data_IF_218893586317
#
_entry.id   IF_218893586317
#
_cell.length_a   1.000
_cell.length_b   1.000
_cell.length_c   1.000
_cell.angle_alpha   90.00
_cell.angle_beta   90.00
_cell.angle_gamma   90.00
#
_symmetry.space_group_name_H-M   'P 1'
#
loop_
_entity.id
_entity.type
_entity.pdbx_description
1 polymer ?
#
# COMPACT_ATOMS: atom_id res chain seq x y z
N UNK A 1 52.41 -0.88 -66.67
CA UNK A 1 52.91 -0.62 -65.16
C UNK A 1 51.19 -0.99 -64.18
N UNK A 2 51.92 -1.86 -63.35
CA UNK A 2 50.78 -2.60 -62.29
C UNK A 2 50.37 -1.67 -61.75
N UNK A 3 49.23 -1.79 -60.73
CA UNK A 3 48.68 -1.99 -59.07
C UNK A 3 47.48 -0.82 -59.51
N UNK A 4 46.65 -0.69 -58.54
CA UNK A 4 46.07 -2.04 -58.07
C UNK A 4 44.06 -1.48 -57.35
N UNK A 5 44.02 -2.17 -57.45
CA UNK A 5 42.02 -1.78 -57.11
C UNK A 5 42.02 -1.94 -55.95
N UNK A 6 41.69 -0.78 -55.24
CA UNK A 6 40.71 -0.66 -54.10
C UNK A 6 39.10 -0.72 -53.65
N UNK A 7 38.55 -1.88 -53.79
CA UNK A 7 36.95 -1.32 -53.77
C UNK A 7 37.08 -1.24 -51.86
N UNK A 8 35.91 0.22 -51.64
CA UNK A 8 35.44 0.58 -50.73
C UNK A 8 33.97 0.25 -50.53
N UNK A 9 33.97 -1.28 -49.74
CA UNK A 9 32.40 -1.49 -49.13
C UNK A 9 32.03 -1.26 -48.35
N UNK A 10 31.17 0.01 -48.16
CA UNK A 10 30.45 0.77 -47.11
C UNK A 10 29.71 -0.20 -46.27
N UNK A 11 30.17 -1.31 -45.44
CA UNK A 11 29.41 -1.72 -44.35
C UNK A 11 28.32 -0.72 -43.46
N UNK A 12 27.06 -1.09 -43.91
CA UNK A 12 26.52 -0.34 -42.64
C UNK A 12 25.90 -0.90 -42.04
N UNK A 13 27.11 -0.34 -40.77
CA UNK A 13 26.49 -1.09 -39.34
C UNK A 13 25.13 -0.21 -38.93
N UNK A 14 24.32 -2.10 -38.87
CA UNK A 14 23.03 -2.05 -38.08
C UNK A 14 23.25 -0.63 -36.96
N UNK A 15 22.28 0.59 -36.92
CA UNK A 15 21.89 1.28 -35.64
C UNK A 15 20.92 -0.23 -34.72
N UNK A 16 21.98 -0.43 -33.95
CA UNK A 16 21.12 -1.63 -33.16
C UNK A 16 20.47 -0.21 -31.72
N UNK A 17 19.91 0.51 -32.24
CA UNK A 17 18.55 1.44 -31.42
C UNK A 17 18.21 0.52 -30.01
N UNK A 18 19.94 0.79 -29.12
CA UNK A 18 20.03 0.81 -27.56
C UNK A 18 18.28 0.84 -26.70
N UNK A 19 17.93 -0.55 -26.60
CA UNK A 19 16.32 -0.33 -25.69
C UNK A 19 16.44 0.66 -24.59
N UNK A 20 15.38 1.96 -24.71
CA UNK A 20 15.84 2.71 -23.08
C UNK A 20 15.29 1.87 -22.44
N UNK A 21 16.49 1.26 -21.73
CA UNK A 21 16.10 0.83 -20.05
C UNK A 21 15.25 1.71 -19.57
N UNK A 22 14.04 0.96 -19.51
CA UNK A 22 12.74 1.82 -18.48
C UNK A 22 13.13 1.98 -17.46
N UNK A 23 13.68 3.03 -17.07
CA UNK A 23 14.41 3.44 -15.70
C UNK A 23 13.74 3.04 -14.55
N UNK A 24 14.27 2.33 -13.43
CA UNK A 24 13.41 1.65 -12.43
C UNK A 24 13.05 2.72 -11.55
N UNK A 25 13.48 4.29 -11.64
CA UNK A 25 13.63 5.41 -11.14
C UNK A 25 11.97 5.42 -10.35
N UNK A 26 10.85 5.25 -11.40
CA UNK A 26 9.17 5.43 -10.96
C UNK A 26 8.45 4.57 -10.09
N UNK A 27 9.31 3.42 -9.86
CA UNK A 27 8.76 2.51 -8.99
C UNK A 27 8.30 2.85 -7.45
N UNK A 28 7.39 2.67 -6.89
CA UNK A 28 7.43 2.98 -4.98
C UNK A 28 8.36 1.59 -4.72
N UNK A 29 9.40 1.85 -3.48
CA UNK A 29 10.72 1.21 -3.42
C UNK A 29 9.70 0.59 -1.79
N UNK A 30 9.12 -0.79 -2.07
CA UNK A 30 8.79 -1.56 -0.59
C UNK A 30 9.45 -1.58 0.38
N UNK A 31 8.77 -1.17 1.75
CA UNK A 31 9.67 -1.56 3.04
C UNK A 31 9.13 -2.59 3.57
N UNK A 32 7.60 -2.69 3.52
CA UNK A 32 7.38 -3.91 4.40
C UNK A 32 5.97 -4.42 3.20
N UNK A 33 5.72 -5.35 3.11
CA UNK A 33 4.45 -5.81 2.81
C UNK A 33 4.02 -7.32 3.41
N UNK A 34 2.70 -6.38 3.46
CA UNK A 34 1.44 -7.77 3.94
C UNK A 34 0.80 -8.64 2.74
N UNK A 35 1.25 -9.10 2.84
CA UNK A 35 0.83 -10.35 1.25
C UNK A 35 -0.55 -10.59 1.43
N UNK A 36 -1.38 -10.56 0.52
CA UNK A 36 -2.98 -11.06 0.83
C UNK A 36 -3.06 -12.50 0.99
N UNK A 37 -3.93 -12.46 2.26
CA UNK A 37 -4.45 -14.02 2.83
C UNK A 37 -6.11 -14.51 2.30
N UNK A 38 -5.89 -16.10 1.97
CA UNK A 38 -7.18 -16.19 2.27
C UNK A 38 -8.27 -16.60 3.53
N UNK A 39 -9.40 -15.53 3.32
CA UNK A 39 -10.43 -15.30 4.20
C UNK A 39 -11.72 -16.42 3.86
N UNK A 40 -12.03 -16.89 2.75
CA UNK A 40 -13.01 -17.57 2.68
C UNK A 40 -12.63 -18.11 1.09
N UNK A 41 -13.37 -19.10 0.39
CA UNK A 41 -12.95 -19.73 -0.75
C UNK A 41 -12.69 -19.21 -1.81
N UNK A 42 -13.37 -17.76 -2.06
CA UNK A 42 -13.14 -16.68 -2.81
C UNK A 42 -12.72 -15.07 -2.52
N UNK A 43 -12.45 -15.52 -1.42
CA UNK A 43 -12.11 -13.91 -0.36
C UNK A 43 -10.69 -14.03 0.00
N UNK A 44 -10.47 -12.74 -0.53
CA UNK A 44 -9.02 -12.60 0.02
C UNK A 44 -8.65 -11.27 0.92
N UNK A 45 -7.66 -10.93 1.57
CA UNK A 45 -7.57 -9.76 2.20
C UNK A 45 -6.64 -8.96 1.43
N UNK A 46 -7.40 -7.76 1.05
CA UNK A 46 -6.22 -6.69 0.50
C UNK A 46 -4.84 -6.73 0.93
N UNK A 47 -3.53 -6.40 -0.08
CA UNK A 47 -2.35 -6.49 0.25
C UNK A 47 -2.10 -5.13 1.17
N UNK A 48 -1.51 -4.83 2.37
CA UNK A 48 -1.01 -3.76 2.82
C UNK A 48 0.69 -3.69 2.83
N UNK A 49 0.86 -2.55 1.84
CA UNK A 49 2.58 -2.37 1.57
C UNK A 49 2.66 -0.84 2.28
N UNK A 50 3.76 -0.83 2.71
CA UNK A 50 4.98 0.21 3.54
C UNK A 50 5.53 0.61 2.09
N UNK A 51 6.07 1.38 2.10
CA UNK A 51 6.67 2.42 0.76
C UNK A 51 7.56 3.83 0.51
N UNK A 52 8.35 3.73 0.19
CA UNK A 52 8.77 5.24 -0.35
C UNK A 52 8.60 5.32 -1.55
N UNK A 53 7.78 6.37 -1.81
CA UNK A 53 7.90 6.80 -3.36
C UNK A 53 8.87 7.91 -3.80
N UNK A 54 9.51 7.61 -4.73
CA UNK A 54 9.94 8.36 -6.04
C UNK A 54 10.56 9.74 -5.56
N UNK A 55 11.74 10.15 -5.09
CA UNK A 55 11.93 11.66 -4.51
C UNK A 55 12.00 11.86 -3.25
N UNK A 56 11.13 11.09 -2.08
CA UNK A 56 10.14 10.94 -1.26
C UNK A 56 11.29 10.65 0.27
N UNK A 57 11.60 11.53 0.48
CA UNK A 57 12.69 10.73 2.39
C UNK A 57 11.55 9.68 2.81
N UNK A 58 10.03 10.10 3.15
CA UNK A 58 9.34 9.66 4.13
C UNK A 58 8.44 8.52 4.03
N UNK A 59 8.31 7.33 4.65
CA UNK A 59 7.13 6.29 3.95
C UNK A 59 5.97 6.72 4.04
N UNK A 60 4.91 6.29 3.39
CA UNK A 60 4.29 6.12 3.31
C UNK A 60 3.01 4.55 3.03
N UNK A 61 1.75 4.63 3.29
CA UNK A 61 1.16 3.19 3.28
C UNK A 61 -0.20 2.95 2.48
N UNK A 62 0.16 2.11 1.70
CA UNK A 62 -1.44 1.85 0.70
C UNK A 62 -2.21 0.59 1.05
N UNK A 63 -3.33 0.22 1.09
CA UNK A 63 -3.85 -0.96 1.07
C UNK A 63 -4.57 -1.40 -0.26
N UNK A 64 -4.08 -2.53 -1.31
CA UNK A 64 -4.00 -2.83 -2.18
C UNK A 64 -4.98 -4.23 -2.93
N UNK A 65 -6.14 -3.99 -3.31
CA UNK A 65 -6.85 -5.21 -3.88
C UNK A 65 -6.89 -4.82 -4.91
N UNK A 66 -6.73 -6.00 -6.19
CA UNK A 66 -6.69 -5.72 -7.59
C UNK A 66 -5.71 -4.31 -8.36
N UNK A 67 -6.55 -4.17 -8.72
CA UNK A 67 -6.18 -2.63 -9.51
C UNK A 67 -7.32 -1.32 -8.40
N UNK A 68 -7.99 -1.76 -7.29
CA UNK A 68 -8.27 -0.86 -6.15
C UNK A 68 -7.14 -0.49 -5.19
N UNK A 69 -6.43 0.79 -5.13
CA UNK A 69 -5.93 1.20 -4.37
C UNK A 69 -6.56 2.44 -3.15
N UNK A 70 -6.27 1.95 -1.65
CA UNK A 70 -6.71 2.62 -1.03
C UNK A 70 -5.27 3.26 -0.54
N UNK A 71 -5.38 4.84 -0.89
CA UNK A 71 -3.77 5.45 0.09
C UNK A 71 -4.21 5.65 1.34
N UNK A 72 -3.92 5.17 2.40
CA UNK A 72 -3.71 5.41 3.53
C UNK A 72 -2.92 6.57 4.45
N UNK A 73 -1.95 6.62 3.79
CA UNK A 73 -1.17 7.93 4.04
C UNK A 73 -0.35 7.94 2.89
N UNK A 74 -0.55 9.62 2.53
CA UNK A 74 -0.21 10.14 1.21
C UNK A 74 0.89 11.28 1.38
N UNK A 75 1.80 11.78 0.73
CA UNK A 75 2.62 12.90 1.00
C UNK A 75 2.46 13.69 -0.33
N UNK A 76 2.41 14.94 -0.79
CA UNK A 76 1.74 16.09 -1.34
C UNK A 76 3.85 16.60 -1.41
N UNK A 77 3.86 16.88 -3.21
CA UNK A 77 5.38 17.24 -3.22
C UNK A 77 6.37 18.29 -2.53
N UNK A 78 5.93 19.19 -1.65
CA UNK A 78 6.34 19.77 -1.51
C UNK A 78 6.45 19.63 0.09
N UNK A 79 6.64 18.83 0.92
CA UNK A 79 6.50 19.36 2.63
C UNK A 79 7.84 19.23 2.91
N UNK A 80 8.15 20.39 3.20
CA UNK A 80 9.15 20.78 4.14
C UNK A 80 8.96 20.60 5.64
N UNK A 81 7.95 20.85 6.44
CA UNK A 81 7.36 20.91 7.56
C UNK A 81 7.21 19.65 7.84
N UNK A 82 7.33 18.89 9.01
CA UNK A 82 7.44 17.05 9.79
C UNK A 82 5.93 16.97 9.40
N UNK A 83 5.51 16.02 8.49
CA UNK A 83 4.41 15.58 8.40
C UNK A 83 4.27 14.03 9.17
N UNK A 84 3.13 13.15 9.36
CA UNK A 84 3.06 12.20 9.55
C UNK A 84 3.34 11.11 8.66
N UNK A 85 4.10 10.35 8.54
CA UNK A 85 4.50 9.13 8.32
C UNK A 85 4.49 8.05 8.53
N UNK A 86 3.78 6.89 7.40
CA UNK A 86 3.58 5.61 7.78
C UNK A 86 4.81 4.65 8.30
N UNK A 87 5.42 5.00 9.63
CA UNK A 87 6.52 4.24 10.85
C UNK A 87 6.07 2.72 10.02
N UNK A 88 4.74 1.66 10.66
CA UNK A 88 5.14 0.74 10.79
C UNK A 88 3.74 0.28 9.86
N UNK A 89 3.36 -1.26 9.38
CA UNK A 89 1.86 -1.94 9.31
C UNK A 89 2.20 -2.93 9.83
N UNK A 90 0.85 -3.72 10.41
CA UNK A 90 0.86 -4.90 10.82
C UNK A 90 -0.47 -5.51 10.55
N UNK A 91 -0.06 -7.09 10.92
CA UNK A 91 -1.15 -8.07 10.21
C UNK A 91 -2.69 -7.70 10.24
N UNK A 92 -3.41 -7.45 9.67
CA UNK A 92 -5.29 -7.29 9.59
C UNK A 92 -5.46 -8.49 10.81
N UNK A 93 -6.59 -7.89 11.50
CA UNK A 93 -7.29 -8.32 12.26
C UNK A 93 -8.78 -8.60 10.99
N UNK A 94 -9.49 -9.54 11.63
CA UNK A 94 -10.33 -10.29 10.67
C UNK A 94 -11.35 -10.97 10.86
N UNK A 95 -12.81 -10.18 10.99
CA UNK A 95 -13.73 -10.95 11.93
C UNK A 95 -14.96 -11.34 11.25
N UNK A 96 -16.14 -11.78 10.96
CA UNK A 96 -17.29 -12.30 10.29
C UNK A 96 -18.99 -11.49 10.81
N UNK A 97 -19.10 -11.11 10.63
CA UNK A 97 -20.37 -10.46 11.02
C UNK A 97 -21.51 -10.48 10.46
N UNK A 98 -22.82 -11.51 10.40
CA UNK A 98 -23.70 -12.18 9.83
C UNK A 98 -23.45 -12.17 8.18
N UNK A 99 -22.70 -13.13 8.09
CA UNK A 99 -21.79 -13.43 6.87
C UNK A 99 -20.96 -12.76 5.91
N UNK A 100 -21.03 -11.29 6.55
CA UNK A 100 -19.92 -10.56 5.76
C UNK A 100 -18.60 -10.33 6.36
N UNK A 101 -17.32 -10.34 5.53
CA UNK A 101 -15.66 -9.98 6.34
C UNK A 101 -15.99 -8.68 6.35
N UNK A 102 -14.89 -8.15 7.50
CA UNK A 102 -14.82 -7.30 7.99
C UNK A 102 -13.28 -7.27 8.43
N UNK A 103 -12.20 -6.29 7.73
CA UNK A 103 -10.97 -6.18 8.07
C UNK A 103 -10.32 -4.67 9.41
N UNK A 104 -9.53 -4.98 10.41
CA UNK A 104 -9.13 -3.46 10.51
C UNK A 104 -7.60 -3.85 10.09
N UNK A 105 -7.40 -2.54 9.62
CA UNK A 105 -5.72 -2.65 9.28
C UNK A 105 -4.90 -1.81 10.07
N UNK A 106 -4.00 -2.09 10.86
CA UNK A 106 -3.14 -0.84 11.96
C UNK A 106 -2.73 -0.82 10.91
N UNK A 107 -1.97 0.80 11.66
CA UNK A 107 -0.21 1.12 11.22
C UNK A 107 -0.08 2.33 11.95
N UNK A 108 0.99 2.77 11.92
CA UNK A 108 1.60 3.29 13.03
C UNK A 108 2.37 4.56 12.56
N UNK A 109 1.95 5.94 12.62
CA UNK A 109 2.52 6.92 12.40
C UNK A 109 3.20 8.04 13.28
N UNK A 110 4.49 8.65 12.27
CA UNK A 110 5.48 9.12 13.28
C UNK A 110 4.62 10.70 12.94
N UNK A 111 4.16 11.23 14.23
CA UNK A 111 3.70 12.74 13.73
C UNK A 111 4.81 13.91 14.07
N UNK A 112 5.93 13.53 15.43
CA UNK A 112 6.84 14.29 15.57
C UNK A 112 7.94 13.72 15.87
N UNK A 113 9.41 13.64 15.69
CA UNK A 113 10.37 12.88 15.72
C UNK A 113 10.33 11.98 16.84
N UNK A 114 10.28 10.45 16.91
CA UNK A 114 10.20 9.56 18.01
C UNK A 114 8.30 9.65 18.71
N UNK A 115 7.70 10.00 18.61
CA UNK A 115 6.41 9.51 18.82
C UNK A 115 5.38 8.98 17.87
N UNK A 116 5.03 7.89 17.90
CA UNK A 116 4.23 6.64 17.42
C UNK A 116 2.89 7.12 18.01
N UNK A 117 2.00 6.96 17.03
CA UNK A 117 0.41 7.02 16.87
C UNK A 117 0.10 5.90 16.16
N UNK A 118 -0.67 5.08 16.34
CA UNK A 118 -1.59 3.97 15.96
C UNK A 118 -2.91 4.03 15.79
N UNK A 119 -2.99 4.17 14.52
CA UNK A 119 -4.64 4.13 13.56
C UNK A 119 -4.88 2.68 12.89
N UNK A 120 -5.94 3.00 12.53
CA UNK A 120 -6.68 2.01 11.63
C UNK A 120 -7.27 2.36 11.04
N UNK A 121 -7.35 1.40 9.53
CA UNK A 121 -8.39 1.73 8.16
C UNK A 121 -9.36 0.22 8.60
N UNK A 122 -10.47 0.52 8.85
CA UNK A 122 -11.80 -0.40 9.23
C UNK A 122 -12.53 -0.78 7.72
N UNK A 123 -12.82 -1.71 7.21
CA UNK A 123 -13.15 -1.71 5.89
C UNK A 123 -14.07 -3.28 6.08
N UNK A 124 -15.11 -3.11 5.12
CA UNK A 124 -15.98 -4.35 4.76
C UNK A 124 -15.00 -5.08 3.68
N UNK A 125 -15.01 -6.23 3.72
CA UNK A 125 -13.80 -7.21 2.24
C UNK A 125 -15.40 -8.04 1.69
N UNK A 126 -14.84 -7.80 0.32
CA UNK A 126 -16.09 -9.29 -0.76
C UNK A 126 -15.25 -9.39 -1.54
N UNK A 127 -15.72 -10.08 -2.21
CA UNK A 127 -14.87 -11.18 -3.77
C UNK A 127 -14.66 -9.49 -4.21
N UNK A 128 -13.43 -9.27 -5.06
CA UNK A 128 -12.65 -8.39 -5.35
C UNK A 128 -12.78 -6.88 -5.18
N UNK A 129 -13.10 -6.82 -3.73
CA UNK A 129 -14.03 -5.26 -3.39
C UNK A 129 -13.73 -5.27 -2.28
N UNK A 130 -13.09 -4.06 -1.39
CA UNK A 130 -13.70 -3.80 -0.58
C UNK A 130 -14.40 -2.10 -0.13
N UNK A 131 -14.83 -1.98 1.22
CA UNK A 131 -15.63 -0.47 1.59
C UNK A 131 -15.14 -0.64 2.63
N UNK A 132 -14.14 0.79 2.89
CA UNK A 132 -13.96 1.28 4.22
C UNK A 132 -15.01 2.03 4.89
N UNK A 133 -15.11 1.33 5.70
CA UNK A 133 -16.62 1.79 6.78
C UNK A 133 -16.34 3.79 6.81
N UNK A 134 -17.89 3.71 6.55
CA UNK A 134 -18.29 5.11 6.73
C UNK A 134 -18.16 5.92 7.98
N UNK A 135 -18.77 5.33 9.21
CA UNK A 135 -18.24 6.00 10.18
C UNK A 135 -16.64 5.68 10.69
N UNK A 136 -15.86 5.86 10.01
CA UNK A 136 -14.42 5.43 10.21
C UNK A 136 -13.30 5.66 11.28
N UNK A 137 -13.40 7.27 11.54
CA UNK A 137 -13.07 8.20 12.77
C UNK A 137 -13.78 7.60 14.17
N UNK A 138 -14.82 7.25 14.20
CA UNK A 138 -15.53 6.80 15.42
C UNK A 138 -15.03 5.32 15.52
N UNK A 139 -14.97 4.66 14.58
CA UNK A 139 -14.73 3.09 14.99
C UNK A 139 -13.38 3.40 15.50
N UNK A 140 -12.44 3.78 14.53
CA UNK A 140 -10.99 4.03 15.31
C UNK A 140 -10.52 4.26 16.11
N UNK A 141 -11.17 5.58 16.66
CA UNK A 141 -11.28 6.01 18.25
C UNK A 141 -11.82 4.85 19.06
N UNK A 142 -12.62 4.58 19.04
CA UNK A 142 -13.44 3.04 20.20
C UNK A 142 -12.22 2.37 20.00
N UNK A 143 -11.09 1.98 18.78
CA UNK A 143 -10.47 0.73 18.80
C UNK A 143 -8.80 1.47 19.35
N UNK A 144 -8.45 2.71 18.87
CA UNK A 144 -7.75 3.41 19.96
C UNK A 144 -7.67 3.22 21.89
N UNK A 145 -9.33 3.73 21.93
CA UNK A 145 -9.43 3.22 23.19
C UNK A 145 -9.58 1.97 23.87
N UNK A 146 -9.72 1.19 23.45
CA UNK A 146 -9.70 -0.66 23.81
C UNK A 146 -8.82 -0.98 23.89
N UNK A 147 -7.26 -0.41 23.57
CA UNK A 147 -5.81 -1.30 23.93
C UNK A 147 -5.82 -2.20 22.59
N UNK A 148 -5.57 -3.35 23.24
CA UNK A 148 -5.40 -4.75 22.48
C UNK A 148 -6.56 -5.27 22.11
N UNK A 149 -6.44 -4.76 20.41
CA UNK A 149 -7.15 -5.12 19.62
C UNK A 149 -7.49 -6.77 19.01
N UNK A 150 -8.49 -7.30 18.66
CA UNK A 150 -8.85 -8.89 18.47
C UNK A 150 -9.90 -8.91 17.81
N UNK A 151 -10.27 -10.15 16.99
CA UNK A 151 -11.17 -10.39 16.41
C UNK A 151 -12.42 -10.18 17.21
N UNK A 152 -12.69 -10.21 18.24
CA UNK A 152 -14.17 -10.57 18.98
C UNK A 152 -14.05 -9.04 19.54
N UNK A 153 -13.03 -7.87 19.87
CA UNK A 153 -13.18 -6.78 19.97
C UNK A 153 -13.78 -5.87 18.96
N UNK A 154 -13.27 -5.90 17.27
CA UNK A 154 -13.52 -5.78 16.27
C UNK A 154 -15.07 -6.06 15.59
N UNK A 155 -15.40 -7.45 16.19
CA UNK A 155 -16.44 -7.47 16.11
C UNK A 155 -17.54 -6.65 17.01
N UNK A 156 -17.49 -6.38 18.00
CA UNK A 156 -18.34 -5.68 18.99
C UNK A 156 -18.53 -4.27 18.98
N UNK A 157 -17.09 -3.77 17.94
CA UNK A 157 -17.14 -2.15 17.54
C UNK A 157 -17.91 -2.09 16.13
N UNK A 158 -18.22 -3.13 15.35
CA UNK A 158 -18.63 -2.82 14.29
C UNK A 158 -19.74 -2.96 14.25
N UNK A 159 -20.62 -4.11 15.08
CA UNK A 159 -21.69 -4.37 15.48
C UNK A 159 -22.56 -3.28 16.46
N UNK A 160 -21.65 -2.19 17.14
CA UNK A 160 -22.51 -1.34 17.32
C UNK A 160 -22.62 0.18 16.86
N UNK A 161 -21.56 -0.25 16.02
CA UNK A 161 -21.17 1.24 15.44
C UNK A 161 -21.51 1.24 14.39
N UNK A 162 -21.89 0.22 12.91
CA UNK A 162 -22.11 -0.09 11.50
C UNK A 162 -20.64 0.25 10.97
N UNK A 163 -20.45 -0.31 10.12
CA UNK A 163 -19.86 -0.23 8.81
C UNK A 163 -20.18 0.46 8.04
N UNK A 164 -21.62 -0.05 7.57
CA UNK A 164 -22.53 0.82 6.43
C UNK A 164 -23.07 2.11 6.89
#
# INVERSE_FOLDING_TARGET
MKKLLFFFAIISICSIAKSTEINDTEKPKPIKIIAQKKIDTEIFTPIFIQYIQPGKRTPSCSIILKQKEYKVIFFEQNDIEDYSNCSKIYQPIITKIKGEFYAAYKYSEEETRGSLIDDYVVMSIKKNSFHICKNIDKITDIMKKSGKQTSKSLKFIIEKNSCL
#
